data_IF_299035540296
#
_entry.id   IF_299035540296
#
_cell.length_a   1.000
_cell.length_b   1.000
_cell.length_c   1.000
_cell.angle_alpha   90.00
_cell.angle_beta   90.00
_cell.angle_gamma   90.00
#
_symmetry.space_group_name_H-M   'P 1'
#
loop_
_entity.id
_entity.type
_entity.pdbx_description
1 polymer ?
#
# COMPACT_ATOMS: atom_id res chain seq x y z
N UNK A 1 16.32 21.01 -3.08
CA UNK A 1 17.25 20.40 -3.76
C UNK A 1 16.65 19.13 -4.52
N UNK A 2 16.80 19.05 -5.98
CA UNK A 2 16.28 17.68 -6.31
C UNK A 2 16.38 16.10 -5.90
N UNK A 3 17.62 16.11 -5.24
CA UNK A 3 18.55 14.92 -4.87
C UNK A 3 17.45 14.24 -3.70
N UNK A 4 17.09 15.52 -2.76
CA UNK A 4 15.40 14.65 -2.03
C UNK A 4 14.40 14.57 -2.16
N UNK A 5 13.97 14.94 -3.33
CA UNK A 5 12.68 14.30 -3.96
C UNK A 5 12.77 13.23 -4.67
N UNK A 6 13.94 12.56 -4.75
CA UNK A 6 14.37 11.69 -5.71
C UNK A 6 14.70 10.41 -4.72
N UNK A 7 14.76 10.75 -3.72
CA UNK A 7 15.16 9.63 -2.59
C UNK A 7 13.92 9.57 -1.86
N UNK A 8 12.91 10.65 -1.49
CA UNK A 8 11.62 9.91 -0.91
C UNK A 8 10.66 9.42 -1.91
N UNK A 9 10.93 9.19 -3.04
CA UNK A 9 10.41 8.46 -4.29
C UNK A 9 10.26 7.13 -4.38
N UNK A 10 11.75 7.16 -3.55
CA UNK A 10 12.19 5.78 -3.44
C UNK A 10 12.12 5.54 -2.39
N UNK A 11 11.57 5.89 -1.25
CA UNK A 11 11.38 5.42 -0.13
C UNK A 11 9.54 4.94 0.02
N UNK A 12 8.89 5.84 -0.52
CA UNK A 12 7.73 5.85 -1.18
C UNK A 12 7.75 4.28 -1.80
N UNK A 13 7.96 4.29 -2.54
CA UNK A 13 8.03 3.03 -3.31
C UNK A 13 8.32 1.48 -2.53
N UNK A 14 9.34 1.45 -1.69
CA UNK A 14 9.82 0.64 -0.81
C UNK A 14 8.66 0.23 0.34
N UNK A 15 8.12 1.57 1.06
CA UNK A 15 6.57 0.99 1.49
C UNK A 15 5.48 0.60 0.73
N UNK A 16 5.43 1.38 -0.21
CA UNK A 16 4.17 0.41 -1.58
C UNK A 16 4.55 -1.41 -1.65
N UNK A 17 5.75 -1.51 -1.86
CA UNK A 17 6.17 -2.88 -1.44
C UNK A 17 5.71 -3.59 -0.63
N UNK A 18 5.99 -3.14 0.29
CA UNK A 18 5.53 -3.44 1.91
C UNK A 18 3.89 -3.68 1.83
N UNK A 19 3.54 -2.99 1.83
CA UNK A 19 1.94 -2.69 1.90
C UNK A 19 1.32 -3.96 0.76
N UNK A 20 1.49 -3.96 -0.34
CA UNK A 20 1.21 -5.20 -0.97
C UNK A 20 1.63 -6.30 -0.71
N UNK A 21 2.71 -6.50 0.05
CA UNK A 21 3.23 -8.04 0.70
C UNK A 21 1.93 -7.97 2.01
N UNK A 22 1.58 -6.79 2.55
CA UNK A 22 0.52 -7.23 3.68
C UNK A 22 -1.01 -7.62 3.25
N UNK A 23 -1.18 -6.72 2.21
CA UNK A 23 -2.08 -6.77 1.46
C UNK A 23 -2.69 -8.25 0.95
N UNK A 24 -1.67 -8.71 0.38
CA UNK A 24 -1.26 -10.30 -0.19
C UNK A 24 -1.66 -11.32 1.07
N UNK A 25 -1.05 -11.06 2.26
CA UNK A 25 -1.29 -11.86 2.94
C UNK A 25 -2.37 -11.76 3.45
N UNK A 26 -3.11 -10.72 4.07
CA UNK A 26 -4.57 -10.40 4.66
C UNK A 26 -5.69 -11.28 3.88
N UNK A 27 -5.25 -11.65 2.20
CA UNK A 27 -6.31 -11.55 1.52
C UNK A 27 -6.08 -13.36 1.65
N UNK A 28 -4.68 -13.50 1.82
CA UNK A 28 -4.33 -14.79 1.98
C UNK A 28 -5.03 -15.98 3.18
N UNK A 29 -4.73 -15.00 4.04
CA UNK A 29 -5.32 -15.64 5.49
C UNK A 29 -7.45 -15.67 5.55
N UNK A 30 -7.50 -14.10 5.01
CA UNK A 30 -8.88 -14.34 4.69
C UNK A 30 -9.52 -15.58 3.67
N UNK A 31 -8.77 -16.25 2.92
CA UNK A 31 -8.86 -17.71 1.85
C UNK A 31 -8.96 -18.27 2.94
N UNK A 32 -8.05 -18.67 3.68
CA UNK A 32 -7.69 -19.85 4.42
C UNK A 32 -8.62 -20.00 5.52
N UNK A 33 -9.05 -18.88 6.09
CA UNK A 33 -10.25 -19.00 7.25
C UNK A 33 -11.30 -19.05 6.41
N UNK A 34 -11.95 -18.35 5.64
CA UNK A 34 -13.13 -18.82 5.25
C UNK A 34 -13.27 -20.03 4.61
N UNK A 35 -11.77 -20.96 4.01
CA UNK A 35 -12.62 -22.35 3.07
C UNK A 35 -12.10 -23.21 4.93
N UNK A 36 -11.67 -23.05 5.72
CA UNK A 36 -11.12 -23.89 6.57
C UNK A 36 -12.73 -23.65 7.82
N UNK A 37 -13.33 -22.57 7.74
CA UNK A 37 -14.26 -22.44 9.25
C UNK A 37 -15.42 -21.87 8.61
N UNK A 38 -15.73 -21.34 7.32
CA UNK A 38 -16.84 -20.80 6.62
C UNK A 38 -17.25 -19.31 7.09
N UNK A 39 -16.14 -18.93 7.69
CA UNK A 39 -16.31 -17.66 7.97
C UNK A 39 -15.34 -16.34 7.41
N UNK A 40 -15.45 -15.08 7.72
CA UNK A 40 -14.95 -13.97 7.58
C UNK A 40 -14.74 -13.82 8.21
N UNK A 41 -12.83 -13.21 9.18
CA UNK A 41 -12.57 -12.49 9.95
C UNK A 41 -12.73 -11.02 9.48
N UNK A 42 -13.65 -10.16 9.72
CA UNK A 42 -13.77 -8.83 8.88
C UNK A 42 -12.23 -8.07 10.24
N UNK A 43 -11.77 -8.66 10.94
CA UNK A 43 -10.32 -7.98 11.05
C UNK A 43 -9.53 -7.65 10.02
N UNK A 44 -9.46 -8.71 9.21
CA UNK A 44 -8.20 -9.23 8.25
C UNK A 44 -9.13 -8.29 6.85
N UNK A 45 -10.14 -8.07 6.86
CA UNK A 45 -11.05 -7.35 5.78
C UNK A 45 -10.78 -5.72 6.24
N UNK A 46 -10.91 -5.62 7.05
CA UNK A 46 -10.45 -3.97 7.82
C UNK A 46 -8.47 -3.75 7.50
N UNK A 47 -8.07 -4.65 7.78
CA UNK A 47 -6.98 -4.53 7.37
C UNK A 47 -6.64 -4.12 6.11
N UNK A 48 -6.85 -5.48 5.30
CA UNK A 48 -7.16 -5.09 3.62
C UNK A 48 -7.39 -3.96 2.85
N UNK A 49 -8.77 -3.67 3.65
CA UNK A 49 -9.10 -2.01 3.17
C UNK A 49 -8.46 -0.68 3.22
N UNK A 50 -7.49 -1.03 4.76
CA UNK A 50 -6.57 -0.38 5.01
C UNK A 50 -5.60 -0.05 3.79
N UNK A 51 -5.07 -0.91 3.70
CA UNK A 51 -3.30 -1.43 3.16
C UNK A 51 -4.08 -0.54 1.55
N UNK A 52 -5.55 -0.70 0.90
CA UNK A 52 -6.05 -0.22 -0.11
C UNK A 52 -6.08 1.29 -0.27
N UNK A 53 -6.37 1.58 0.86
CA UNK A 53 -6.30 3.17 1.19
C UNK A 53 -4.98 3.97 0.89
N UNK A 54 -4.36 3.22 1.79
CA UNK A 54 -2.97 4.04 1.96
C UNK A 54 -2.38 3.64 0.36
N UNK A 55 -2.28 2.34 0.24
CA UNK A 55 -1.95 2.48 -1.29
C UNK A 55 -2.29 3.62 -2.32
N UNK A 56 -3.54 4.15 -2.45
CA UNK A 56 -4.25 4.87 -3.16
C UNK A 56 -3.67 6.72 -2.62
N UNK A 57 -3.34 6.86 -1.24
CA UNK A 57 -2.96 8.06 -1.05
C UNK A 57 -1.33 8.41 -1.64
N UNK A 58 -0.48 7.18 -1.09
CA UNK A 58 0.81 6.85 -1.43
C UNK A 58 0.58 7.37 -3.01
N UNK A 59 -0.11 6.60 -3.86
CA UNK A 59 -0.27 6.91 -5.46
C UNK A 59 -0.12 8.36 -5.73
N UNK A 60 -1.19 9.35 -5.14
CA UNK A 60 -1.35 10.57 -4.76
C UNK A 60 -0.03 11.23 -4.64
N UNK A 61 0.58 11.06 -3.47
CA UNK A 61 1.65 11.25 -3.01
C UNK A 61 3.28 11.28 -4.03
N UNK A 62 3.37 10.19 -4.98
CA UNK A 62 3.99 10.13 -6.06
C UNK A 62 3.57 10.80 -6.89
N UNK A 63 2.66 11.23 -7.42
CA UNK A 63 2.29 11.70 -8.50
C UNK A 63 2.42 13.27 -8.43
N UNK A 64 2.18 13.61 -6.96
CA UNK A 64 2.34 15.24 -6.60
C UNK A 64 4.06 15.71 -6.70
N UNK A 65 4.63 14.70 -5.70
CA UNK A 65 6.10 14.28 -5.93
C UNK A 65 6.83 14.75 -7.67
N UNK A 66 6.35 13.83 -8.53
CA UNK A 66 6.68 13.54 -10.06
C UNK A 66 6.29 14.89 -10.42
N UNK A 67 5.27 16.08 -10.43
CA UNK A 67 5.08 17.08 -10.85
C UNK A 67 5.89 18.02 -9.99
N UNK A 68 6.27 18.37 -8.82
CA UNK A 68 7.36 19.27 -8.10
C UNK A 68 8.38 18.52 -8.81
N UNK A 69 9.36 17.30 -8.95
CA UNK A 69 10.40 17.73 -9.59
C UNK A 69 10.62 18.02 -11.31
N UNK A 70 9.20 18.04 -12.01
CA UNK A 70 8.94 18.48 -13.20
C UNK A 70 9.33 19.82 -13.20
N UNK A 71 8.55 20.25 -12.64
CA UNK A 71 8.68 22.30 -12.28
C UNK A 71 9.72 22.97 -12.10
N UNK A 72 10.80 22.18 -11.93
CA UNK A 72 12.26 22.54 -11.08
C UNK A 72 13.12 22.52 -12.62
#
# INVERSE_FOLDING_TARGET
MPTDAKSKLREIRIVKTFIIFALVLSLLILYIEYQKYGHINWKFVFIASICVIYDFDLNNKIKELKVQIKSY
#
